data_IF_026369959873
#
_entry.id   IF_026369959873
#
_cell.length_a   1.000
_cell.length_b   1.000
_cell.length_c   1.000
_cell.angle_alpha   90.00
_cell.angle_beta   90.00
_cell.angle_gamma   90.00
#
_symmetry.space_group_name_H-M   'P 1'
#
loop_
_entity.id
_entity.type
_entity.pdbx_description
1 polymer ?
#
# COMPACT_ATOMS: atom_id res chain seq x y z
N UNK A 1 0.79 7.18 13.47
CA UNK A 1 2.29 6.63 14.12
C UNK A 1 2.89 6.84 13.16
N UNK A 2 2.93 6.15 12.11
CA UNK A 2 4.38 5.61 11.34
C UNK A 2 4.67 6.63 10.62
N UNK A 3 3.64 7.52 10.25
CA UNK A 3 3.82 8.46 9.10
C UNK A 3 4.56 9.76 9.98
N UNK A 4 4.03 9.91 10.92
CA UNK A 4 4.25 10.84 12.18
C UNK A 4 5.62 10.45 12.14
N UNK A 5 6.43 9.83 12.66
CA UNK A 5 7.35 9.27 12.80
C UNK A 5 8.61 8.99 12.14
N UNK A 6 8.36 9.47 11.03
CA UNK A 6 8.84 8.87 9.57
C UNK A 6 9.11 7.55 9.24
N UNK A 7 9.02 6.52 9.80
CA UNK A 7 9.13 5.40 10.09
C UNK A 7 8.72 4.65 8.72
N UNK A 8 9.52 4.13 7.76
CA UNK A 8 9.37 3.55 6.35
C UNK A 8 8.85 1.54 6.76
N UNK A 9 7.49 1.84 6.40
CA UNK A 9 6.62 0.65 6.49
C UNK A 9 6.23 -0.36 5.02
N UNK A 10 6.80 -1.55 5.11
CA UNK A 10 6.47 -2.46 4.06
C UNK A 10 5.69 -3.65 4.51
N UNK A 11 4.40 -3.33 3.62
CA UNK A 11 3.75 -4.72 4.20
C UNK A 11 3.03 -5.25 2.56
N UNK A 12 3.42 -6.66 2.69
CA UNK A 12 3.27 -7.98 1.75
C UNK A 12 1.76 -8.43 1.96
N UNK A 13 0.90 -8.45 1.21
CA UNK A 13 -0.50 -8.90 1.23
C UNK A 13 -0.87 -9.33 0.04
N UNK A 14 -1.55 -9.96 -0.35
CA UNK A 14 -2.30 -10.59 -1.17
C UNK A 14 -3.96 -10.02 -1.37
N UNK A 15 -4.14 -9.16 0.29
CA UNK A 15 -5.50 -8.48 0.08
C UNK A 15 -5.07 -7.02 -0.56
N UNK A 16 -5.88 -6.91 -1.67
CA UNK A 16 -5.87 -5.78 -2.69
C UNK A 16 -6.14 -4.70 -1.95
N UNK A 17 -7.53 -4.48 -1.02
CA UNK A 17 -8.01 -3.46 -0.16
C UNK A 17 -7.01 -2.46 0.45
N UNK A 18 -6.15 -3.41 0.88
CA UNK A 18 -4.57 -2.50 1.72
C UNK A 18 -3.73 -1.50 1.26
N UNK A 19 -3.92 -1.59 -0.48
CA UNK A 19 -3.68 -1.51 -1.34
C UNK A 19 -3.77 0.47 -1.09
N UNK A 20 -4.82 0.55 -0.88
CA UNK A 20 -5.92 1.98 -0.62
C UNK A 20 -4.93 2.84 0.27
N UNK A 21 -4.48 2.45 1.19
CA UNK A 21 -4.02 2.95 2.29
C UNK A 21 -1.98 3.11 2.31
N UNK A 22 -1.94 2.70 1.26
CA UNK A 22 -0.36 2.48 1.04
C UNK A 22 0.73 3.27 -0.15
N UNK A 23 1.28 4.71 0.47
CA UNK A 23 1.67 6.08 -0.08
C UNK A 23 2.44 5.11 -1.71
N UNK A 24 3.05 3.72 -2.12
CA UNK A 24 3.10 3.12 -3.17
C UNK A 24 2.92 1.77 -3.16
N UNK A 25 2.25 1.57 -4.27
CA UNK A 25 1.62 0.01 -4.27
C UNK A 25 2.46 -0.29 -5.30
N UNK A 26 3.16 -1.51 -5.67
CA UNK A 26 4.00 -2.55 -6.41
C UNK A 26 3.55 -4.28 -6.29
N UNK A 27 2.73 -4.14 -7.81
CA UNK A 27 2.07 -5.20 -8.00
C UNK A 27 3.37 -6.03 -8.33
N UNK A 28 2.73 -7.70 -7.62
CA UNK A 28 3.88 -8.85 -7.91
C UNK A 28 3.33 -9.80 -8.45
N UNK A 29 3.66 -10.27 -9.64
CA UNK A 29 2.52 -11.40 -10.88
C UNK A 29 3.82 -12.11 -11.27
N UNK A 30 3.77 -13.70 -11.27
CA UNK A 30 4.66 -14.66 -11.66
C UNK A 30 6.11 -13.89 -11.13
N UNK A 31 6.11 -13.79 -9.93
CA UNK A 31 7.74 -12.95 -9.69
C UNK A 31 8.33 -12.02 -10.32
N UNK A 32 7.38 -11.34 -10.98
CA UNK A 32 7.83 -10.36 -11.58
C UNK A 32 7.14 -8.93 -11.17
N UNK A 33 7.93 -7.96 -11.06
CA UNK A 33 6.99 -6.62 -11.13
C UNK A 33 5.88 -6.38 -12.06
N UNK A 34 4.84 -6.05 -12.10
CA UNK A 34 3.79 -5.86 -12.53
C UNK A 34 3.53 -4.12 -13.26
N UNK A 35 2.99 -3.54 -11.82
CA UNK A 35 3.30 -2.49 -12.03
C UNK A 35 3.75 -1.92 -10.94
N UNK A 36 4.12 -0.50 -10.64
CA UNK A 36 4.14 0.45 -9.91
C UNK A 36 3.26 1.66 -9.40
N UNK A 37 2.45 1.71 -8.78
CA UNK A 37 1.76 2.78 -8.42
C UNK A 37 1.96 3.95 -7.48
N UNK A 38 2.22 5.09 -7.62
CA UNK A 38 1.91 6.19 -6.54
C UNK A 38 0.87 6.59 -5.95
N UNK A 39 0.04 6.50 -4.50
CA UNK A 39 -1.00 7.07 -4.17
C UNK A 39 -0.98 8.54 -3.51
N UNK A 40 -1.87 9.19 -4.55
CA UNK A 40 -1.69 10.83 -4.20
C UNK A 40 -2.54 10.92 -3.01
N UNK A 41 -3.19 9.96 -2.51
CA UNK A 41 -4.39 9.84 -1.31
C UNK A 41 -4.11 8.97 -0.69
N UNK A 42 -3.56 8.70 0.00
CA UNK A 42 -3.72 7.51 0.67
C UNK A 42 -4.76 7.53 1.68
N UNK A 43 -5.88 6.06 2.08
CA UNK A 43 -6.70 6.44 2.94
C UNK A 43 -6.49 5.80 4.11
N UNK A 44 -7.08 6.53 5.13
CA UNK A 44 -6.77 6.32 6.63
C UNK A 44 -7.59 4.58 6.28
N UNK A 45 -6.56 3.52 7.17
CA UNK A 45 -7.08 1.96 7.52
C UNK A 45 -8.53 1.99 7.95
N UNK A 46 -8.94 2.97 8.58
CA UNK A 46 -10.32 2.79 9.30
C UNK A 46 -11.39 2.73 8.23
N UNK A 47 -11.44 3.66 7.12
CA UNK A 47 -11.95 3.89 5.25
C UNK A 47 -11.77 2.61 4.58
N UNK A 48 -11.03 1.62 4.41
CA UNK A 48 -10.76 0.64 3.75
C UNK A 48 -11.67 -0.29 4.60
N UNK A 49 -12.40 -0.78 2.72
CA UNK A 49 -13.68 -1.75 3.02
C UNK A 49 -13.00 -3.07 2.12
N UNK A 50 -13.76 -4.16 3.26
CA UNK A 50 -13.10 -5.72 2.38
C UNK A 50 -14.00 -6.02 1.79
#
# INVERSE_FOLDING_TARGET
>A
MSREKGHTVVIVTHNASLAEMADKVIQIKNGCIEDITLNTAPKDVREVRW
#
